data_IF_956943828089
#
_entry.id   IF_956943828089
#
_cell.length_a   1.000
_cell.length_b   1.000
_cell.length_c   1.000
_cell.angle_alpha   90.00
_cell.angle_beta   90.00
_cell.angle_gamma   90.00
#
_symmetry.space_group_name_H-M   'P 1'
#
loop_
_entity.id
_entity.type
_entity.pdbx_description
1 polymer ?
#
# COMPACT_ATOMS: atom_id res chain seq x y z
N UNK A 1 -11.28 19.15 11.53
CA UNK A 1 -12.61 18.18 10.97
C UNK A 1 -12.40 17.91 9.58
N UNK A 2 -12.28 17.93 8.74
CA UNK A 2 -11.75 17.53 7.46
C UNK A 2 -10.93 16.66 6.85
N UNK A 3 -9.95 16.59 8.26
CA UNK A 3 -8.48 15.86 7.98
C UNK A 3 -8.73 14.36 8.73
N UNK A 4 -9.78 14.26 9.36
CA UNK A 4 -10.18 12.92 9.92
C UNK A 4 -10.87 11.91 9.04
N UNK A 5 -11.41 12.43 7.50
CA UNK A 5 -12.02 11.42 6.82
C UNK A 5 -10.90 10.84 5.58
N UNK A 6 -9.49 11.17 5.44
CA UNK A 6 -8.47 11.09 4.77
C UNK A 6 -7.34 10.64 5.61
N UNK A 7 -6.72 9.45 4.68
CA UNK A 7 -5.34 8.99 4.55
C UNK A 7 -4.54 9.53 4.08
N UNK A 8 -2.87 10.24 4.03
CA UNK A 8 -1.92 10.77 2.50
C UNK A 8 -1.73 9.98 2.13
N UNK A 9 -1.25 9.81 0.52
CA UNK A 9 -0.78 9.15 -0.10
C UNK A 9 0.10 10.39 -1.00
N UNK A 10 1.61 10.80 -0.48
CA UNK A 10 1.69 11.96 -1.17
C UNK A 10 1.14 13.36 -0.95
N UNK A 11 0.67 13.77 -1.97
CA UNK A 11 -0.16 14.92 -2.37
C UNK A 11 -1.59 14.07 -2.79
N UNK A 12 -1.93 13.19 -2.67
CA UNK A 12 -3.01 12.54 -3.20
C UNK A 12 -3.96 11.99 -1.49
N UNK A 13 -5.31 12.63 -1.42
CA UNK A 13 -6.08 12.47 -0.27
C UNK A 13 -6.73 11.02 -0.49
N UNK A 14 -6.04 10.35 -0.04
CA UNK A 14 -7.52 8.75 0.03
C UNK A 14 -8.52 9.00 1.37
N UNK A 15 -9.54 8.85 0.67
CA UNK A 15 -10.80 9.03 1.60
C UNK A 15 -10.94 7.57 2.35
N UNK A 16 -11.47 7.49 3.54
CA UNK A 16 -11.62 6.40 4.57
C UNK A 16 -12.21 5.46 3.96
N UNK A 17 -13.01 5.65 2.67
CA UNK A 17 -13.87 4.46 2.17
C UNK A 17 -13.10 3.60 0.86
N UNK A 18 -11.79 4.36 0.56
CA UNK A 18 -10.78 3.72 0.48
C UNK A 18 -9.85 2.79 0.89
N UNK A 19 -10.11 2.80 2.89
CA UNK A 19 -9.42 2.06 3.19
C UNK A 19 -9.83 0.60 3.63
N UNK A 20 -9.31 -0.20 3.80
CA UNK A 20 -9.92 -1.45 4.18
C UNK A 20 -8.79 -2.15 5.18
N UNK A 21 -7.77 -1.72 5.71
CA UNK A 21 -7.02 -1.99 6.30
C UNK A 21 -6.03 -0.95 7.27
N UNK A 22 -5.85 -1.14 8.16
CA UNK A 22 -5.14 0.12 9.70
C UNK A 22 -4.41 -0.45 10.46
N UNK A 23 -3.32 0.03 10.76
CA UNK A 23 -2.45 -0.41 11.98
C UNK A 23 -1.83 0.88 12.58
N UNK A 24 -1.39 1.09 13.31
CA UNK A 24 -0.98 1.87 14.74
C UNK A 24 0.46 2.84 13.25
N UNK A 25 1.17 2.17 12.00
CA UNK A 25 2.12 3.04 11.65
C UNK A 25 1.61 2.47 10.10
N UNK A 26 0.67 1.89 9.43
CA UNK A 26 0.60 1.42 8.04
C UNK A 26 -1.21 1.37 7.94
N UNK A 27 -1.14 1.26 6.55
CA UNK A 27 -2.67 1.30 6.11
C UNK A 27 -2.60 0.92 4.78
N UNK A 28 -4.15 -0.23 4.60
CA UNK A 28 -4.03 -0.43 3.28
C UNK A 28 -5.61 0.55 2.39
N UNK A 29 -4.92 0.33 0.63
CA UNK A 29 -5.73 1.36 0.21
C UNK A 29 -6.38 0.61 -1.16
N UNK A 30 -7.33 0.75 -1.62
CA UNK A 30 -7.78 0.11 -2.85
C UNK A 30 -7.13 1.06 -4.09
N UNK A 31 -6.76 0.40 -4.89
CA UNK A 31 -6.09 1.34 -6.13
C UNK A 31 -7.32 2.13 -7.44
N UNK A 32 -6.94 3.77 -7.28
CA UNK A 32 -7.62 3.96 -8.49
C UNK A 32 -7.33 3.71 -9.59
N UNK A 33 -6.37 3.38 -9.80
CA UNK A 33 -6.27 2.47 -11.46
C UNK A 33 -5.49 1.46 -11.35
N UNK A 34 -6.61 0.63 -10.89
CA UNK A 34 -6.11 -1.02 -10.87
C UNK A 34 -5.32 -1.87 -12.46
N UNK A 35 -4.06 -2.19 -12.62
CA UNK A 35 -3.71 -3.09 -13.59
C UNK A 35 -4.25 -4.38 -13.37
N UNK A 36 -5.16 -4.68 -12.90
CA UNK A 36 -5.42 -6.33 -12.47
C UNK A 36 -6.57 -5.91 -11.50
N UNK A 37 -7.45 -7.26 -11.24
CA UNK A 37 -8.33 -7.66 -9.89
C UNK A 37 -7.74 -7.72 -9.08
N UNK A 38 -7.68 -7.35 -7.61
CA UNK A 38 -7.15 -7.07 -6.29
C UNK A 38 -6.20 -6.48 -6.29
N UNK A 39 -5.64 -5.28 -7.18
CA UNK A 39 -4.55 -4.46 -7.16
C UNK A 39 -4.88 -3.44 -6.39
N UNK A 40 -4.03 -3.56 -4.80
CA UNK A 40 -4.14 -2.87 -3.77
C UNK A 40 -3.02 -1.80 -3.54
N UNK A 41 -2.89 -1.12 -2.42
CA UNK A 41 -1.92 -0.34 -1.91
C UNK A 41 -1.70 -1.04 -0.73
N UNK A 42 -0.24 -0.70 -0.10
CA UNK A 42 0.06 -1.21 1.33
C UNK A 42 1.01 0.48 1.62
N UNK A 43 0.52 0.86 2.79
CA UNK A 43 1.20 2.76 2.52
C UNK A 43 1.98 2.75 3.98
N UNK A 44 2.87 2.88 4.42
CA UNK A 44 3.08 3.94 5.88
C UNK A 44 2.26 5.09 5.86
N UNK A 45 1.83 5.19 7.16
CA UNK A 45 1.31 6.65 7.85
C UNK A 45 2.28 7.61 7.46
N UNK A 46 3.67 7.59 7.78
CA UNK A 46 4.45 8.79 7.67
C UNK A 46 4.70 8.97 5.72
N UNK A 47 4.53 10.15 5.34
CA UNK A 47 4.77 10.59 4.10
C UNK A 47 6.35 10.57 3.46
N UNK A 48 7.24 9.15 3.34
CA UNK A 48 8.36 9.29 2.86
C UNK A 48 8.52 8.77 1.97
N UNK A 49 9.50 9.19 0.98
CA UNK A 49 9.40 8.92 -0.50
C UNK A 49 10.15 7.89 -1.19
N UNK A 50 11.75 7.08 0.00
CA UNK A 50 11.95 5.81 -0.33
C UNK A 50 11.98 4.97 0.75
N UNK A 51 12.62 3.80 0.88
CA UNK A 51 12.16 2.75 1.86
C UNK A 51 13.34 3.29 2.72
N UNK A 52 14.63 3.92 2.72
CA UNK A 52 15.77 4.42 3.41
C UNK A 52 15.22 5.21 3.94
N UNK A 53 14.25 5.87 4.03
CA UNK A 53 13.60 7.08 4.84
C UNK A 53 12.70 6.54 5.71
N UNK A 54 12.53 4.85 6.11
CA UNK A 54 11.75 4.42 7.16
C UNK A 54 12.35 4.10 7.99
N UNK A 55 11.19 3.86 8.97
CA UNK A 55 12.15 3.47 10.27
C UNK A 55 12.37 1.91 10.39
N UNK A 56 12.76 1.06 11.28
CA UNK A 56 12.83 -0.61 11.56
C UNK A 56 11.81 -0.38 11.58
N UNK A 57 10.75 -0.02 12.90
CA UNK A 57 9.64 -0.19 13.27
C UNK A 57 8.64 -0.03 12.27
N UNK A 58 8.63 1.07 11.38
CA UNK A 58 7.58 1.52 10.11
C UNK A 58 7.87 0.44 9.01
N UNK A 59 9.08 -0.27 8.97
CA UNK A 59 9.50 -1.22 7.89
C UNK A 59 8.96 -2.90 8.21
N UNK A 60 8.84 -3.12 9.37
CA UNK A 60 8.39 -4.08 9.97
C UNK A 60 7.28 -3.94 9.55
N UNK A 61 6.11 -3.51 10.41
CA UNK A 61 4.58 -2.80 10.65
C UNK A 61 4.03 -3.72 8.90
N UNK A 62 4.78 -2.05 8.20
CA UNK A 62 4.24 -2.35 6.88
C UNK A 62 4.53 -3.63 6.07
N UNK A 63 5.41 -4.41 6.04
CA UNK A 63 5.69 -5.62 5.62
C UNK A 63 5.15 -7.18 6.32
N UNK A 64 4.57 -6.73 7.73
CA UNK A 64 3.50 -7.39 8.17
C UNK A 64 2.14 -7.13 7.98
N UNK A 65 1.51 -5.91 7.35
CA UNK A 65 0.51 -5.65 6.73
C UNK A 65 0.59 -6.07 5.39
N UNK A 66 1.96 -6.09 4.45
CA UNK A 66 1.86 -6.67 3.27
C UNK A 66 1.63 -8.19 2.99
N UNK A 67 2.08 -8.82 4.46
CA UNK A 67 1.98 -10.17 4.43
C UNK A 67 0.64 -10.83 4.88
N UNK A 68 0.07 -9.81 5.63
CA UNK A 68 -1.36 -10.17 5.67
C UNK A 68 -2.29 -9.89 4.49
N UNK A 69 -2.13 -9.01 3.35
CA UNK A 69 -2.81 -8.51 2.65
C UNK A 69 -2.72 -9.72 1.76
N UNK A 70 -1.02 -10.59 1.26
CA UNK A 70 -1.17 -11.43 0.55
C UNK A 70 -2.19 -12.50 0.74
N UNK A 71 -2.30 -12.73 2.10
CA UNK A 71 -3.10 -13.92 2.79
C UNK A 71 -4.83 -13.75 2.01
N UNK A 72 -5.27 -12.59 2.63
CA UNK A 72 -6.20 -12.05 1.88
C UNK A 72 -6.65 -12.00 0.44
N UNK A 73 -5.85 -11.49 -0.20
CA UNK A 73 -6.14 -11.65 -1.84
C UNK A 73 -6.32 -12.90 -2.20
N UNK A 74 -5.16 -14.14 -2.02
CA UNK A 74 -4.88 -15.14 -2.25
C UNK A 74 -6.66 -15.95 -2.14
N UNK A 75 -7.32 -15.58 -0.46
CA UNK A 75 -8.54 -16.47 -0.23
C UNK A 75 -9.82 -15.53 -1.42
N UNK A 76 -9.52 -14.02 -0.90
CA UNK A 76 -11.05 -13.81 -1.86
C UNK A 76 -10.48 -13.89 -3.57
N UNK A 77 -9.63 -13.57 -4.03
CA UNK A 77 -9.49 -13.92 -5.65
C UNK A 77 -9.14 -15.58 -5.83
N UNK A 78 -9.04 -16.64 -4.79
CA UNK A 78 -8.38 -17.97 -5.34
C UNK A 78 -7.31 -18.02 -5.97
N UNK A 79 -6.42 -17.20 -6.34
CA UNK A 79 -5.03 -16.63 -6.80
C UNK A 79 -4.12 -17.98 -6.20
N UNK A 80 -3.54 -18.37 -7.28
CA UNK A 80 -2.05 -19.51 -6.69
C UNK A 80 -0.92 -18.60 -6.35
N UNK A 81 -0.73 -17.18 -7.10
CA UNK A 81 0.71 -16.41 -6.59
C UNK A 81 -0.06 -14.98 -6.54
N UNK A 82 1.04 -14.21 -6.11
CA UNK A 82 0.58 -12.72 -5.87
C UNK A 82 1.87 -12.36 -6.29
N UNK A 83 2.05 -11.11 -6.87
CA UNK A 83 3.60 -10.72 -6.57
C UNK A 83 2.88 -9.14 -6.23
N UNK A 84 4.20 -9.11 -5.16
CA UNK A 84 4.51 -7.62 -4.79
C UNK A 84 5.56 -7.15 -5.01
N UNK A 85 5.51 -5.92 -5.67
CA UNK A 85 6.63 -4.43 -5.57
C UNK A 85 6.54 -3.55 -5.16
N UNK A 86 7.85 -2.96 -5.29
CA UNK A 86 8.03 -1.35 -5.16
C UNK A 86 8.88 -0.79 -5.50
N UNK A 87 8.24 0.42 -5.72
CA UNK A 87 8.87 1.24 -6.96
C UNK A 87 9.89 2.55 -6.04
N UNK A 88 11.12 2.39 -5.41
CA UNK A 88 11.66 3.49 -4.58
C UNK A 88 12.47 4.06 -5.93
N UNK A 89 12.10 5.27 -5.87
CA UNK A 89 12.77 6.19 -6.49
C UNK A 89 12.02 6.51 -8.05
N UNK A 90 12.12 7.72 -8.46
CA UNK A 90 11.62 8.06 -9.84
C UNK A 90 12.09 7.25 -11.22
N UNK A 91 13.55 6.73 -10.81
CA UNK A 91 14.40 5.59 -11.65
C UNK A 91 13.88 4.25 -11.88
N UNK A 92 12.76 3.60 -10.75
CA UNK A 92 12.08 2.79 -10.65
C UNK A 92 10.84 2.98 -10.95
N UNK A 93 10.26 4.02 -11.31
CA UNK A 93 8.94 3.99 -11.69
C UNK A 93 8.03 4.57 -10.77
N UNK A 94 8.80 5.24 -9.76
CA UNK A 94 7.48 5.75 -8.59
C UNK A 94 6.81 7.14 -9.06
N UNK A 95 5.83 7.30 -8.95
CA UNK A 95 4.65 8.16 -9.47
C UNK A 95 4.28 9.16 -8.53
N UNK A 96 4.48 8.81 -7.18
CA UNK A 96 3.67 9.41 -6.02
C UNK A 96 5.27 9.36 -4.81
N UNK A 97 5.77 10.84 -4.50
CA UNK A 97 7.42 10.51 -3.76
C UNK A 97 6.34 9.94 -2.41
N UNK A 98 5.85 8.82 -1.95
CA UNK A 98 5.24 8.27 -1.13
C UNK A 98 5.69 6.58 -0.93
N UNK A 99 6.27 6.51 -0.34
CA UNK A 99 6.26 4.51 -0.53
C UNK A 99 5.18 3.65 -0.91
N UNK A 100 5.16 2.99 -1.77
CA UNK A 100 3.43 2.09 -1.29
C UNK A 100 4.05 0.81 -2.37
N UNK A 101 4.09 -0.14 -1.62
CA UNK A 101 3.80 -1.84 -1.60
C UNK A 101 2.55 -1.84 -2.97
N UNK A 102 3.07 -2.28 -4.43
CA UNK A 102 1.64 -2.74 -5.21
C UNK A 102 1.64 -4.10 -4.94
N UNK A 103 0.19 -4.11 -5.26
CA UNK A 103 -0.31 -6.16 -5.61
C UNK A 103 -0.88 -5.88 -6.81
N UNK A 104 -0.13 -7.25 -7.22
CA UNK A 104 -0.80 -7.86 -8.97
C UNK A 104 -1.01 -8.99 -8.30
N UNK A 105 -2.46 -9.30 -8.57
CA UNK A 105 -2.58 -10.93 -8.50
C UNK A 105 -2.53 -11.57 -10.18
N UNK A 106 -2.64 -13.27 -10.03
CA UNK A 106 -2.22 -13.42 -10.96
C UNK A 106 -3.37 -14.76 -10.67
N UNK A 107 -4.19 -15.49 -11.48
CA UNK A 107 -4.64 -16.25 -11.71
C UNK A 107 -3.97 -17.28 -12.92
#
# INVERSE_FOLDING_TARGET
MESDLFLPFGFIPLPLSQIFALTSLSFCSVNLKPFSPGHVLVIPRRPVPTLDDLTDEEMTDLMLLVKKTARMLRKVHHADAVTVSVQDGPAAGQTVPHVGFLWVTWM
#
